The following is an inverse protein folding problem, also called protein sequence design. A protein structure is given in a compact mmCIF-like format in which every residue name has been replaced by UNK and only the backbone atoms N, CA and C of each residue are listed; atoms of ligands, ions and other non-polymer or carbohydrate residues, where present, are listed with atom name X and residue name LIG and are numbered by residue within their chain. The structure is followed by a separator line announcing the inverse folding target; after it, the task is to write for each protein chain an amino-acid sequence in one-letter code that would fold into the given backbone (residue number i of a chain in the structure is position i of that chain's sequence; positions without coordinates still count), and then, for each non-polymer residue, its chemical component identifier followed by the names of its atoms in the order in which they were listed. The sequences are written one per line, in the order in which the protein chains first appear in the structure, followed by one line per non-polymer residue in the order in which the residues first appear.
data_IF_923906873702
#
_entry.id   IF_923906873702
#
_cell.length_a   1.000
_cell.length_b   1.000
_cell.length_c   1.000
_cell.angle_alpha   90.00
_cell.angle_beta   90.00
_cell.angle_gamma   90.00
#
_symmetry.space_group_name_H-M   'P 1'
#
loop_
_entity.id
_entity.type
_entity.pdbx_description
1 polymer ?
#
# COMPACT_ATOMS: atom_id res chain seq x y z
N UNK A 1 -31.37 75.66 -35.10
CA UNK A 1 -32.40 74.97 -34.20
C UNK A 1 -31.80 73.40 -34.97
N UNK A 2 -31.49 73.01 -34.17
CA UNK A 2 -30.82 71.70 -34.05
C UNK A 2 -30.67 70.63 -32.79
N UNK A 3 -31.80 69.78 -32.57
CA UNK A 3 -32.43 68.62 -31.76
C UNK A 3 -31.25 68.20 -30.76
N UNK A 4 -31.17 68.43 -29.67
CA UNK A 4 -31.18 67.66 -28.12
C UNK A 4 -31.28 66.42 -28.04
N UNK A 5 -31.57 65.37 -28.98
CA UNK A 5 -31.88 64.04 -28.52
C UNK A 5 -30.65 63.25 -28.53
N UNK A 6 -29.10 63.66 -28.42
CA UNK A 6 -27.81 62.50 -28.15
C UNK A 6 -27.30 62.79 -27.00
N UNK A 7 -27.71 63.75 -25.95
CA UNK A 7 -26.92 63.93 -25.36
C UNK A 7 -27.52 63.13 -24.05
N UNK A 8 -29.02 62.86 -23.76
CA UNK A 8 -29.79 61.46 -23.09
C UNK A 8 -29.49 60.00 -23.09
N UNK A 9 -29.38 59.66 -24.34
CA UNK A 9 -28.53 58.25 -24.75
C UNK A 9 -27.23 58.05 -24.45
N UNK A 10 -26.51 59.21 -24.23
CA UNK A 10 -25.32 58.78 -23.53
C UNK A 10 -24.80 58.70 -22.30
N UNK A 11 -25.87 59.39 -21.33
CA UNK A 11 -25.73 59.07 -20.02
C UNK A 11 -26.76 58.06 -19.57
N UNK A 12 -27.48 57.25 -20.40
CA UNK A 12 -27.72 56.00 -20.20
C UNK A 12 -27.16 54.62 -20.38
N UNK A 13 -26.34 54.89 -21.46
CA UNK A 13 -25.02 53.79 -21.45
C UNK A 13 -24.07 54.03 -20.36
N UNK A 14 -23.72 54.43 -19.12
CA UNK A 14 -22.94 54.51 -18.06
C UNK A 14 -23.27 54.37 -17.10
N UNK A 15 -24.27 53.42 -16.75
CA UNK A 15 -24.88 52.69 -15.98
C UNK A 15 -25.17 51.21 -16.06
N UNK A 16 -24.34 50.97 -16.79
CA UNK A 16 -23.76 49.15 -16.30
C UNK A 16 -23.28 48.58 -15.20
N UNK A 17 -23.61 48.46 -14.31
CA UNK A 17 -23.31 48.17 -12.52
C UNK A 17 -22.62 47.55 -13.09
N UNK A 18 -21.15 47.89 -12.68
CA UNK A 18 -20.02 48.09 -12.43
C UNK A 18 -19.46 46.76 -11.04
N UNK A 19 -20.51 46.69 -10.15
CA UNK A 19 -20.74 45.81 -9.20
C UNK A 19 -21.11 44.31 -9.37
N UNK A 20 -21.15 43.69 -10.46
CA UNK A 20 -21.67 42.71 -10.45
C UNK A 20 -19.90 41.76 -11.27
N UNK A 21 -19.73 42.54 -12.27
CA UNK A 21 -18.24 41.82 -12.53
C UNK A 21 -16.80 41.87 -11.61
N UNK A 22 -16.94 42.61 -10.43
CA UNK A 22 -16.28 42.33 -9.73
C UNK A 22 -16.53 41.37 -8.71
N UNK A 23 -17.43 41.21 -8.30
CA UNK A 23 -17.70 39.76 -7.33
C UNK A 23 -18.18 38.55 -7.89
N UNK A 24 -17.56 38.87 -9.32
CA UNK A 24 -17.49 37.02 -10.10
C UNK A 24 -15.99 36.99 -10.07
N UNK A 25 -15.49 37.77 -10.49
CA UNK A 25 -13.86 37.85 -10.96
C UNK A 25 -13.12 37.92 -9.64
N UNK A 26 -14.07 38.19 -8.32
CA UNK A 26 -13.23 37.38 -7.32
C UNK A 26 -13.73 36.11 -6.85
N UNK A 27 -15.64 35.66 -7.02
CA UNK A 27 -15.43 33.98 -7.12
C UNK A 27 -14.59 33.45 -7.34
N UNK A 28 -14.52 33.64 -9.26
CA UNK A 28 -13.61 32.83 -10.00
C UNK A 28 -12.01 32.91 -9.67
N UNK A 29 -11.34 33.97 -9.18
CA UNK A 29 -10.05 33.95 -8.48
C UNK A 29 -9.75 33.06 -7.36
N UNK A 30 -11.07 32.94 -6.32
CA UNK A 30 -11.25 32.59 -5.47
C UNK A 30 -11.35 30.59 -5.84
N UNK A 31 -11.82 29.77 -6.26
CA UNK A 31 -12.32 28.88 -6.93
C UNK A 31 -11.18 28.37 -7.60
N UNK A 32 -10.19 29.45 -8.74
CA UNK A 32 -9.10 28.93 -8.89
C UNK A 32 -7.48 28.76 -7.95
N UNK A 33 -7.82 29.56 -6.72
CA UNK A 33 -6.80 29.23 -5.60
C UNK A 33 -7.48 27.97 -4.76
N UNK A 34 -8.47 27.78 -4.85
CA UNK A 34 -9.04 26.32 -4.36
C UNK A 34 -8.73 25.32 -5.14
N UNK A 35 -8.95 25.34 -6.49
CA UNK A 35 -8.44 24.14 -7.26
C UNK A 35 -6.93 24.21 -7.28
N UNK A 36 -5.93 25.44 -7.33
CA UNK A 36 -5.07 25.58 -7.12
C UNK A 36 -4.06 24.34 -6.07
N UNK A 37 -4.52 24.97 -4.63
CA UNK A 37 -4.39 24.11 -3.23
C UNK A 37 -4.58 23.09 -3.44
N UNK A 38 -5.95 22.26 -3.89
CA UNK A 38 -6.25 20.74 -3.91
C UNK A 38 -4.91 20.37 -4.87
N UNK A 39 -5.25 20.61 -5.96
CA UNK A 39 -3.87 20.14 -6.82
C UNK A 39 -2.34 19.91 -5.84
N UNK A 40 -1.96 21.09 -5.48
CA UNK A 40 -0.72 21.05 -4.76
C UNK A 40 -0.57 20.23 -3.50
N UNK A 41 -1.71 19.75 -3.06
CA UNK A 41 -2.34 18.59 -1.87
C UNK A 41 -2.05 17.31 -2.67
N UNK A 42 -2.56 17.08 -3.32
CA UNK A 42 -2.48 16.09 -4.24
C UNK A 42 -1.15 15.55 -4.62
N UNK A 43 -0.56 16.39 -5.45
CA UNK A 43 0.62 16.19 -5.64
C UNK A 43 2.07 16.48 -4.43
N UNK A 44 1.82 16.89 -2.99
CA UNK A 44 2.45 16.99 -2.05
C UNK A 44 2.17 15.30 -1.58
N UNK A 45 0.93 14.76 -1.53
CA UNK A 45 0.55 13.52 -1.10
C UNK A 45 1.28 12.61 -1.97
N UNK A 46 1.62 12.80 -3.37
CA UNK A 46 2.13 11.52 -4.12
C UNK A 46 3.82 11.88 -3.71
N UNK A 47 4.08 12.73 -3.40
CA UNK A 47 5.82 12.83 -3.19
C UNK A 47 6.18 12.38 -2.23
N UNK A 48 5.08 12.25 -0.96
CA UNK A 48 5.33 11.81 0.26
C UNK A 48 4.95 10.38 0.12
N UNK A 49 4.71 9.68 -0.95
CA UNK A 49 4.31 8.34 -1.08
C UNK A 49 3.53 8.31 -0.35
N UNK A 50 2.16 8.68 -0.32
CA UNK A 50 1.08 8.35 0.41
C UNK A 50 0.45 7.73 -0.40
N UNK A 51 0.16 7.93 -1.68
CA UNK A 51 -0.30 7.40 -3.13
C UNK A 51 0.27 5.76 -3.34
N UNK A 52 1.36 5.68 -2.46
CA UNK A 52 2.60 4.74 -3.32
C UNK A 52 2.20 3.30 -2.23
N UNK A 53 3.05 2.15 -2.76
CA UNK A 53 2.95 0.86 -1.85
C UNK A 53 3.67 1.45 -0.42
N UNK A 54 3.41 0.97 0.88
CA UNK A 54 4.14 1.42 2.00
C UNK A 54 4.37 -0.31 1.70
N UNK A 55 5.91 -0.32 2.49
CA UNK A 55 6.29 -1.64 2.75
C UNK A 55 6.46 -1.29 4.60
N UNK A 56 6.16 -2.47 5.08
CA UNK A 56 6.62 -2.32 6.66
C UNK A 56 6.97 -3.55 7.49
N UNK A 57 7.91 -3.51 8.51
CA UNK A 57 8.73 -4.97 8.83
C UNK A 57 7.80 -4.69 10.25
N UNK A 58 7.62 -6.37 10.52
CA UNK A 58 7.15 -6.86 11.41
C UNK A 58 8.11 -8.22 11.62
N UNK A 59 8.47 -8.18 13.17
CA UNK A 59 9.39 -9.08 14.04
C UNK A 59 8.82 -9.70 15.23
N UNK A 60 9.67 -10.46 15.43
CA UNK A 60 8.99 -11.26 16.40
C UNK A 60 10.18 -12.41 16.83
N UNK A 61 10.32 -12.47 18.23
CA UNK A 61 11.65 -13.89 18.61
C UNK A 61 10.82 -14.52 19.85
N UNK A 62 11.10 -15.77 19.55
CA UNK A 62 11.05 -16.63 20.67
C UNK A 62 11.55 -17.65 20.25
N UNK A 63 11.56 -18.81 21.57
CA UNK A 63 12.55 -20.10 21.62
C UNK A 63 14.03 -20.02 20.84
N UNK A 64 14.64 -18.69 20.63
CA UNK A 64 15.66 -18.36 20.19
C UNK A 64 15.77 -18.83 18.91
N UNK A 65 14.24 -18.38 17.99
CA UNK A 65 14.17 -17.92 16.65
C UNK A 65 13.81 -16.46 16.42
N UNK A 66 14.28 -15.84 15.37
CA UNK A 66 13.64 -14.36 14.89
C UNK A 66 12.88 -14.17 13.75
N UNK A 67 11.46 -14.27 13.65
CA UNK A 67 10.76 -14.06 12.46
C UNK A 67 11.18 -12.71 11.95
N UNK A 68 11.73 -12.07 11.01
CA UNK A 68 11.36 -10.70 10.58
C UNK A 68 10.33 -10.92 8.93
N UNK A 69 9.07 -10.27 8.89
CA UNK A 69 8.55 -10.36 7.72
C UNK A 69 8.57 -8.61 7.08
N UNK A 70 9.21 -8.32 5.79
CA UNK A 70 9.10 -7.49 5.24
C UNK A 70 7.83 -7.51 4.44
N UNK A 71 6.72 -6.39 4.29
CA UNK A 71 5.66 -6.94 3.62
C UNK A 71 4.70 -5.77 3.10
N UNK A 72 4.05 -5.56 2.54
CA UNK A 72 3.17 -4.52 2.24
C UNK A 72 2.02 -3.89 3.20
N UNK A 73 2.29 -3.10 4.08
CA UNK A 73 1.15 -2.79 4.35
C UNK A 73 0.65 -1.69 4.23
N UNK A 74 0.36 -1.03 2.84
CA UNK A 74 -0.39 -0.42 2.49
C UNK A 74 -0.22 -0.19 0.99
N UNK A 75 -1.56 -0.80 0.22
CA UNK A 75 -1.23 -1.05 -1.15
C UNK A 75 -2.77 -1.03 -2.18
N UNK A 76 -2.32 -1.21 -3.72
CA UNK A 76 -3.89 -0.91 -4.61
C UNK A 76 -3.82 -2.20 -5.09
N UNK A 77 -5.27 -2.89 -5.67
CA UNK A 77 -5.16 -3.71 -7.06
C UNK A 77 -4.43 -3.80 -7.77
N UNK A 78 -3.19 -4.62 -8.50
CA UNK A 78 -2.58 -4.77 -9.50
C UNK A 78 -1.24 -4.52 -9.41
N UNK A 79 -0.79 -3.68 -8.18
CA UNK A 79 0.67 -3.42 -7.49
C UNK A 79 1.37 -4.38 -7.37
N UNK A 80 2.57 -4.30 -7.63
CA UNK A 80 3.76 -5.24 -6.86
C UNK A 80 3.72 -5.02 -5.58
N UNK A 81 3.66 -6.16 -5.02
CA UNK A 81 3.56 -6.66 -3.50
C UNK A 81 4.85 -7.54 -2.85
N UNK A 82 5.85 -7.20 -3.05
CA UNK A 82 6.90 -8.35 -3.14
C UNK A 82 6.86 -8.38 -1.05
N UNK A 83 7.32 -9.65 -0.50
CA UNK A 83 7.62 -9.82 0.50
C UNK A 83 8.71 -10.34 0.82
N UNK A 84 9.67 -10.04 2.18
CA UNK A 84 10.79 -10.75 1.86
C UNK A 84 10.16 -11.16 3.90
N UNK A 85 10.82 -12.42 3.78
CA UNK A 85 10.97 -13.64 5.02
C UNK A 85 12.16 -13.66 5.35
N UNK A 86 12.22 -12.95 6.46
CA UNK A 86 14.20 -13.24 7.51
C UNK A 86 13.92 -14.15 8.28
N UNK A 87 14.65 -15.13 8.44
CA UNK A 87 14.67 -16.11 9.82
C UNK A 87 16.10 -16.45 10.62
N UNK A 88 15.88 -16.22 11.38
CA UNK A 88 17.42 -16.36 11.86
C UNK A 88 17.24 -17.38 13.81
N UNK A 89 18.57 -17.95 13.40
CA UNK A 89 18.00 -18.54 14.67
C UNK A 89 19.97 -18.78 15.24
N UNK A 90 20.20 -18.44 16.32
CA UNK A 90 21.21 -18.41 16.77
C UNK A 90 22.15 -19.57 17.18
N UNK A 91 21.66 -20.40 17.45
CA UNK A 91 22.03 -21.84 17.61
C UNK A 91 22.06 -22.82 16.03
N UNK A 92 22.21 -21.89 15.19
CA UNK A 92 22.30 -22.82 13.43
C UNK A 92 20.38 -23.17 13.32
N UNK A 93 20.78 -23.56 12.32
CA UNK A 93 19.45 -24.26 11.77
C UNK A 93 19.77 -25.90 11.36
N UNK A 94 18.71 -26.71 11.92
CA UNK A 94 19.05 -28.14 11.97
C UNK A 94 18.45 -28.23 10.35
N UNK A 95 17.96 -29.93 9.79
CA UNK A 95 17.94 -30.43 8.30
C UNK A 95 17.22 -29.60 7.65
N UNK A 96 15.75 -29.03 8.18
CA UNK A 96 15.29 -28.12 7.53
C UNK A 96 14.57 -26.76 8.77
N UNK A 97 14.03 -25.96 7.89
CA UNK A 97 13.18 -24.81 8.15
C UNK A 97 11.62 -25.06 7.80
N UNK A 98 10.63 -25.13 8.75
CA UNK A 98 9.02 -24.94 7.96
C UNK A 98 8.60 -23.39 8.39
N UNK A 99 8.33 -22.58 7.09
CA UNK A 99 7.83 -21.53 7.11
C UNK A 99 5.73 -21.82 7.22
N UNK A 100 5.22 -21.40 8.29
CA UNK A 100 3.64 -21.65 7.70
C UNK A 100 3.30 -20.03 7.29
N UNK A 101 2.72 -20.32 6.20
CA UNK A 101 1.77 -18.75 5.97
C UNK A 101 0.05 -18.90 5.79
N UNK A 102 -0.26 -18.47 6.37
CA UNK A 102 -1.72 -18.12 6.52
C UNK A 102 -2.43 -18.44 4.60
N UNK A 103 -3.38 -18.81 4.33
CA UNK A 103 -3.70 -19.00 2.90
C UNK A 103 -4.85 -17.15 2.26
N UNK A 104 -4.88 -16.67 3.21
CA UNK A 104 -5.47 -15.45 3.10
C UNK A 104 -4.46 -14.94 2.21
N UNK A 105 -2.83 -14.94 2.66
CA UNK A 105 -2.26 -14.46 1.32
C UNK A 105 -2.26 -14.48 -0.25
N UNK A 106 -3.03 -15.82 -0.28
CA UNK A 106 -3.38 -16.09 -1.76
C UNK A 106 -4.33 -15.76 -2.03
N UNK A 107 -5.27 -15.40 -1.14
CA UNK A 107 -6.86 -14.80 -1.93
C UNK A 107 -6.67 -13.45 -2.19
N UNK A 108 -5.59 -12.50 -1.70
CA UNK A 108 -5.02 -10.96 -2.21
C UNK A 108 -4.04 -11.30 -2.80
N UNK A 109 -3.11 -11.90 -3.22
CA UNK A 109 -1.77 -12.09 -3.94
C UNK A 109 -1.74 -13.13 -4.46
N UNK A 110 -1.40 -13.12 -6.21
CA UNK A 110 -0.89 -13.75 -7.27
C UNK A 110 0.39 -13.74 -7.04
N UNK A 111 0.89 -15.20 -6.34
CA UNK A 111 2.29 -15.19 -5.99
C UNK A 111 3.07 -15.77 -7.34
N UNK A 112 3.93 -14.73 -7.73
CA UNK A 112 4.84 -15.17 -9.32
C UNK A 112 6.24 -16.70 -8.62
N UNK A 113 6.84 -16.31 -7.69
CA UNK A 113 8.09 -16.83 -7.82
C UNK A 113 8.41 -16.74 -6.13
N UNK A 114 8.78 -17.80 -5.40
CA UNK A 114 8.99 -17.87 -4.12
C UNK A 114 10.92 -18.36 -4.21
N UNK A 115 11.59 -17.33 -3.82
CA UNK A 115 13.30 -17.37 -4.03
C UNK A 115 14.03 -17.96 -2.34
N UNK A 116 14.83 -18.96 -1.91
CA UNK A 116 14.51 -20.10 -2.47
C UNK A 116 13.14 -20.86 -2.43
N UNK A 117 13.67 -21.74 -4.15
CA UNK A 117 12.43 -22.68 -4.24
C UNK A 117 11.92 -23.63 -2.53
N UNK A 118 10.73 -23.66 -2.20
CA UNK A 118 10.58 -24.21 -1.31
C UNK A 118 10.89 -25.95 -1.31
N UNK A 119 11.69 -27.28 -0.95
CA UNK A 119 12.17 -28.16 -0.84
C UNK A 119 10.62 -29.01 -0.63
N UNK A 120 9.95 -28.65 -0.17
CA UNK A 120 8.32 -29.42 -0.01
C UNK A 120 7.36 -28.47 0.34
N UNK A 121 6.05 -28.79 -0.13
CA UNK A 121 4.67 -27.82 0.12
C UNK A 121 4.18 -28.63 0.92
N UNK A 122 2.76 -27.97 1.82
CA UNK A 122 1.92 -29.28 2.02
C UNK A 122 0.70 -27.90 2.81
N UNK A 123 -0.60 -28.24 1.94
CA UNK A 123 -1.42 -27.18 2.17
C UNK A 123 -2.95 -27.22 3.25
N UNK A 124 -2.97 -27.33 3.82
CA UNK A 124 -4.62 -26.91 4.35
C UNK A 124 -5.64 -26.07 3.69
N UNK A 125 -6.98 -26.43 4.78
CA UNK A 125 -8.08 -25.25 4.15
C UNK A 125 -7.05 -23.98 4.58
N UNK A 126 -6.44 -23.55 5.58
CA UNK A 126 -6.57 -22.00 6.18
C UNK A 126 -4.94 -22.44 5.96
N UNK A 127 -4.19 -22.76 5.83
CA UNK A 127 -3.04 -22.44 5.87
C UNK A 127 -1.81 -23.42 4.79
N UNK A 128 -0.68 -22.83 4.54
CA UNK A 128 0.03 -23.44 3.46
C UNK A 128 1.52 -23.60 4.40
N UNK A 129 2.30 -25.20 4.16
CA UNK A 129 3.65 -25.07 4.66
C UNK A 129 4.45 -24.97 3.57
N UNK A 130 5.48 -24.22 3.98
CA UNK A 130 7.07 -24.75 3.22
C UNK A 130 8.19 -25.22 3.44
N UNK A 131 8.50 -26.22 3.21
CA UNK A 131 9.71 -26.78 3.74
C UNK A 131 11.07 -26.25 3.07
N UNK A 132 12.00 -25.82 3.89
CA UNK A 132 13.03 -25.47 2.99
C UNK A 132 14.76 -25.90 3.71
N UNK A 133 15.50 -26.43 2.68
CA UNK A 133 16.79 -26.36 2.94
C UNK A 133 17.32 -24.74 3.43
N UNK A 134 17.55 -25.11 4.50
CA UNK A 134 18.45 -23.81 5.39
C UNK A 134 19.72 -23.57 4.67
N UNK A 135 20.01 -22.70 4.28
CA UNK A 135 21.72 -22.53 4.07
C UNK A 135 22.38 -23.00 5.20
N UNK A 136 23.97 -22.93 5.21
CA UNK A 136 24.87 -22.92 6.10
C UNK A 136 25.05 -21.71 7.23
N UNK A 137 24.65 -21.69 8.20
CA UNK A 137 24.61 -20.19 9.32
C UNK A 137 23.68 -20.31 9.78
N UNK A 138 23.09 -18.64 10.65
CA UNK A 138 22.00 -17.82 11.50
C UNK A 138 21.12 -18.11 11.16
N UNK A 139 21.14 -17.41 9.31
CA UNK A 139 19.82 -16.64 8.73
C UNK A 139 19.63 -17.22 7.53
N UNK A 140 18.19 -17.56 6.99
CA UNK A 140 17.51 -17.84 5.77
C UNK A 140 16.70 -16.71 5.46
N UNK A 141 16.75 -15.90 4.10
CA UNK A 141 16.11 -15.26 3.82
C UNK A 141 15.24 -15.68 2.51
N UNK A 142 13.99 -15.69 2.72
CA UNK A 142 13.10 -16.05 1.45
C UNK A 142 12.29 -14.69 1.03
N UNK A 143 12.56 -14.76 -0.50
CA UNK A 143 11.59 -13.77 -0.99
C UNK A 143 10.35 -13.79 -1.89
N UNK A 144 9.25 -13.64 -1.97
CA UNK A 144 8.30 -13.71 -2.97
C UNK A 144 8.03 -12.69 -3.78
N UNK A 145 8.23 -13.15 -4.80
CA UNK A 145 7.50 -11.95 -5.84
C UNK A 145 6.10 -12.13 -5.92
N UNK A 146 5.40 -11.38 -5.55
CA UNK A 146 3.99 -11.68 -5.99
C UNK A 146 3.27 -10.01 -6.09
N UNK A 147 2.09 -9.92 -6.55
CA UNK A 147 1.31 -9.27 -7.29
C UNK A 147 -0.15 -8.73 -6.34
N UNK A 148 -0.96 -7.88 -5.87
CA UNK A 148 -2.15 -7.82 -5.38
C UNK A 148 -2.94 -7.89 -6.76
N UNK A 149 -3.93 -8.95 -6.46
CA UNK A 149 -5.04 -9.28 -7.49
C UNK A 149 -5.47 -7.61 -7.53
N UNK A 150 -6.39 -7.77 -9.06
CA UNK A 150 -6.94 -6.49 -9.22
C UNK A 150 -8.27 -6.41 -8.86
N UNK A 151 -8.88 -7.61 -8.83
CA UNK A 151 -10.09 -7.55 -7.82
C UNK A 151 -10.55 -7.48 -6.80
N UNK A 152 -8.89 -6.75 -5.89
CA UNK A 152 -9.86 -6.74 -4.40
C UNK A 152 -10.36 -5.68 -4.04
N UNK A 153 -10.70 -5.78 -3.08
CA UNK A 153 -11.91 -4.89 -2.35
C UNK A 153 -10.88 -3.90 -1.23
N UNK A 154 -11.37 -2.55 -1.29
CA UNK A 154 -10.74 -2.04 -0.22
C UNK A 154 -11.51 -2.89 1.30
N UNK A 155 -10.06 -3.07 2.01
CA UNK A 155 -10.43 -3.98 2.96
C UNK A 155 -8.66 -3.53 4.19
N UNK A 156 -9.14 -4.24 5.34
CA UNK A 156 -7.84 -4.52 6.20
C UNK A 156 -8.00 -5.94 6.55
N UNK A 157 -6.68 -6.59 6.47
CA UNK A 157 -6.42 -8.26 6.66
C UNK A 157 -5.39 -8.09 7.45
N UNK A 158 -4.55 -9.54 8.00
CA UNK A 158 -3.72 -9.72 8.64
C UNK A 158 -2.89 -10.74 7.89
N UNK A 159 -1.69 -10.57 7.94
CA UNK A 159 -0.68 -12.24 7.04
C UNK A 159 -0.30 -12.68 8.18
N UNK A 160 -0.58 -14.21 8.32
CA UNK A 160 0.02 -14.76 8.86
C UNK A 160 1.15 -15.35 8.60
N UNK A 161 2.70 -15.31 9.29
CA UNK A 161 3.71 -16.04 9.16
C UNK A 161 4.09 -16.52 10.52
N UNK A 162 4.51 -17.93 10.13
CA UNK A 162 5.33 -18.73 11.34
C UNK A 162 6.58 -19.20 11.25
N UNK A 163 7.07 -19.80 11.99
CA UNK A 163 8.02 -20.68 12.02
C UNK A 163 7.65 -22.14 12.50
N UNK A 164 7.55 -22.88 11.61
CA UNK A 164 7.24 -24.28 12.68
C UNK A 164 8.27 -25.25 13.07
N UNK A 165 8.51 -25.54 14.47
CA UNK A 165 9.37 -26.72 15.06
C UNK A 165 8.71 -27.64 15.49
N UNK A 166 9.15 -28.84 15.15
CA UNK A 166 8.52 -30.08 15.93
C UNK A 166 6.88 -29.86 15.80
N UNK A 167 6.65 -29.74 14.46
CA UNK A 167 4.98 -29.50 14.58
C UNK A 167 4.33 -28.37 15.37
N UNK A 168 5.03 -27.31 16.06
CA UNK A 168 4.50 -26.32 16.71
C UNK A 168 4.71 -24.98 16.16
N UNK A 169 4.09 -24.35 16.74
CA UNK A 169 4.55 -22.82 16.60
C UNK A 169 5.35 -21.94 17.41
N UNK A 170 6.93 -22.21 16.52
CA UNK A 170 8.20 -21.58 17.27
C UNK A 170 8.04 -20.22 17.38
N UNK A 171 7.75 -19.44 16.48
CA UNK A 171 7.21 -17.82 16.58
C UNK A 171 6.26 -17.30 15.42
N UNK A 172 5.94 -16.48 15.44
CA UNK A 172 4.63 -16.17 14.64
C UNK A 172 4.72 -14.44 14.62
N UNK A 173 4.84 -13.92 13.38
CA UNK A 173 4.01 -12.60 13.11
C UNK A 173 2.56 -12.11 12.40
N UNK A 174 2.19 -11.28 12.27
CA UNK A 174 1.44 -10.69 11.75
C UNK A 174 0.80 -9.39 11.15
N UNK A 175 1.36 -9.15 10.47
CA UNK A 175 1.52 -7.95 9.67
C UNK A 175 0.11 -7.47 8.78
N UNK A 176 0.00 -6.01 9.05
CA UNK A 176 -1.13 -5.55 9.03
C UNK A 176 -1.36 -5.22 7.29
N UNK A 177 -2.25 -5.78 6.26
CA UNK A 177 -2.32 -5.07 5.23
C UNK A 177 -3.48 -4.31 5.02
N UNK A 178 -3.42 -3.21 4.49
CA UNK A 178 -4.61 -2.14 4.04
C UNK A 178 -4.31 -1.69 2.53
N UNK A 179 -5.75 -2.63 2.20
CA UNK A 179 -5.69 -2.54 0.71
C UNK A 179 -6.75 -0.94 0.37
N UNK A 180 -6.30 -0.18 -0.63
CA UNK A 180 -6.90 1.13 -0.82
C UNK A 180 -7.87 0.70 -1.92
N UNK A 181 -8.47 1.32 -2.69
CA UNK A 181 -9.76 1.84 -3.95
C UNK A 181 -8.61 2.34 -4.90
#
# INVERSE_FOLDING_TARGET
MIDQPTAELVERIETLPHIRVEDEAHRARNWRRVGLALLWLVVAAAVTGVLGVRMGTSTASADGWTLEVEAPQITRGALDAPITITVSRESGFGDKVTLRVDRILFEHLDVNLIAPAPSAETGSLDQVEWTFDPPDGEVMTVSIDARMSPSEMPGIDRLGFAVIERGEVAVEVRPRLVLLP
#
